data_IF_619492909376
#
_entry.id   IF_619492909376
#
_cell.length_a   1.000
_cell.length_b   1.000
_cell.length_c   1.000
_cell.angle_alpha   90.00
_cell.angle_beta   90.00
_cell.angle_gamma   90.00
#
_symmetry.space_group_name_H-M   'P 1'
#
loop_
_entity.id
_entity.type
_entity.pdbx_description
1 polymer ?
#
# COMPACT_ATOMS: atom_id res chain seq x y z
N UNK A 1 21.17 3.13 -6.55
CA UNK A 1 20.79 1.63 -6.97
C UNK A 1 19.47 1.28 -5.76
N UNK A 2 18.65 0.90 -5.99
CA UNK A 2 17.81 0.07 -5.17
C UNK A 2 18.48 -1.05 -4.88
N UNK A 3 18.37 -1.48 -3.10
CA UNK A 3 18.84 -2.27 -2.64
C UNK A 3 18.15 -3.37 -2.22
N UNK A 4 17.88 -4.42 -2.12
CA UNK A 4 17.44 -5.23 -1.69
C UNK A 4 16.24 -5.45 -0.30
N UNK A 5 17.76 -5.20 0.51
CA UNK A 5 17.04 -4.45 2.08
C UNK A 5 16.36 -3.43 1.89
N UNK A 6 17.02 -2.61 1.60
CA UNK A 6 15.61 -1.08 1.42
C UNK A 6 14.36 -1.14 0.93
N UNK A 7 14.23 -2.19 0.04
CA UNK A 7 12.87 -2.31 -0.47
C UNK A 7 12.05 -3.45 0.25
N UNK A 8 12.74 -4.69 0.90
CA UNK A 8 12.22 -5.32 1.72
C UNK A 8 11.95 -4.70 3.05
N UNK A 9 12.25 -3.44 3.72
CA UNK A 9 11.91 -2.90 4.84
C UNK A 9 11.06 -2.02 4.31
N UNK A 10 10.82 -1.13 2.96
CA UNK A 10 9.96 -0.57 2.41
C UNK A 10 8.67 -1.36 2.45
N UNK A 11 8.89 -2.95 2.01
CA UNK A 11 7.48 -3.87 1.84
C UNK A 11 7.14 -4.12 3.43
N UNK A 12 7.92 -3.90 4.56
CA UNK A 12 7.53 -4.22 5.64
C UNK A 12 6.50 -2.91 6.29
N UNK A 13 7.29 -1.92 5.91
CA UNK A 13 6.31 -0.76 6.55
C UNK A 13 5.38 -0.74 5.77
N UNK A 14 4.96 -1.06 4.67
CA UNK A 14 4.16 -0.88 3.60
C UNK A 14 2.94 -1.81 4.70
N UNK A 15 3.33 -3.34 4.44
CA UNK A 15 2.42 -3.90 5.31
C UNK A 15 1.65 -3.82 6.62
N UNK A 16 2.84 -2.73 7.32
CA UNK A 16 2.11 -2.50 8.61
C UNK A 16 1.52 -1.55 8.83
N UNK A 17 1.07 -0.46 7.55
CA UNK A 17 0.51 0.72 7.05
C UNK A 17 -1.11 0.16 6.46
N UNK A 18 -0.87 -0.28 5.62
CA UNK A 18 -1.90 -1.51 5.30
C UNK A 18 -2.57 -2.43 6.18
N UNK A 19 -2.17 -2.88 7.73
CA UNK A 19 -2.86 -3.42 8.67
C UNK A 19 -3.71 -2.54 9.44
N UNK A 20 -2.95 -1.37 9.46
CA UNK A 20 -3.57 -0.49 10.11
C UNK A 20 -4.67 0.22 9.80
N UNK A 21 -4.40 0.52 8.55
CA UNK A 21 -5.71 1.17 7.64
C UNK A 21 -6.98 0.36 7.52
N UNK A 22 -6.40 -0.97 7.37
CA UNK A 22 -7.92 -1.93 7.47
C UNK A 22 -8.45 -2.26 9.07
N UNK A 23 -7.54 -1.80 10.25
CA UNK A 23 -7.89 -1.51 11.07
C UNK A 23 -8.87 -0.75 11.43
N UNK A 24 -8.61 0.78 10.82
CA UNK A 24 -9.56 2.12 11.00
C UNK A 24 -10.88 1.97 10.50
N UNK A 25 -10.53 1.54 8.87
CA UNK A 25 -11.94 1.35 8.07
C UNK A 25 -12.69 -0.11 9.23
N UNK A 26 -12.58 -0.60 9.15
CA UNK A 26 -13.42 -2.00 10.53
C UNK A 26 -13.71 -1.20 11.39
N UNK A 27 -13.24 -0.50 12.07
CA UNK A 27 -13.62 0.39 13.13
C UNK A 27 -14.62 1.37 12.95
N UNK A 28 -14.37 2.09 12.00
CA UNK A 28 -15.27 3.64 11.48
C UNK A 28 -16.71 2.33 10.93
N UNK A 29 -17.09 1.27 10.53
CA UNK A 29 -17.60 0.83 10.08
C UNK A 29 -18.62 0.23 10.88
N UNK A 30 -17.95 -0.46 12.31
CA UNK A 30 -18.92 -0.63 12.94
C UNK A 30 -19.25 0.32 14.21
N UNK A 31 -18.73 1.84 14.14
CA UNK A 31 -19.20 2.82 14.34
C UNK A 31 -20.24 3.09 13.50
N UNK A 32 -20.34 3.14 12.65
CA UNK A 32 -21.64 3.46 11.60
C UNK A 32 -22.59 3.04 11.86
N UNK A 33 -22.39 1.51 12.04
CA UNK A 33 -23.45 0.52 11.87
C UNK A 33 -23.94 0.49 13.22
N UNK A 34 -23.39 0.73 14.45
CA UNK A 34 -23.85 0.82 15.72
C UNK A 34 -24.45 1.56 16.23
N UNK A 35 -24.20 2.95 15.31
CA UNK A 35 -24.99 4.41 15.77
C UNK A 35 -26.06 4.95 15.71
N UNK A 36 -26.87 3.84 14.97
CA UNK A 36 -28.50 3.59 14.52
C UNK A 36 -29.30 4.82 13.93
N UNK A 37 -27.95 5.94 13.58
CA UNK A 37 -28.32 6.99 12.81
C UNK A 37 -27.74 6.03 11.22
N UNK A 38 -28.21 6.43 9.93
CA UNK A 38 -28.08 5.92 8.93
C UNK A 38 -26.16 7.44 8.77
N UNK A 39 -25.50 6.85 8.64
CA UNK A 39 -24.19 7.43 8.33
C UNK A 39 -24.35 8.34 8.10
N UNK A 40 -23.80 9.97 8.56
CA UNK A 40 -24.25 11.50 7.82
C UNK A 40 -23.07 10.93 6.34
N UNK A 41 -23.90 11.88 5.75
CA UNK A 41 -23.13 11.38 4.41
C UNK A 41 -21.58 12.00 4.17
N UNK A 42 -21.04 12.88 5.71
CA UNK A 42 -19.49 12.83 5.41
C UNK A 42 -18.90 11.69 6.26
N UNK A 43 -19.50 10.71 6.93
CA UNK A 43 -18.89 9.90 7.25
C UNK A 43 -18.76 8.83 6.05
N UNK A 44 -19.83 8.23 5.10
CA UNK A 44 -19.80 7.76 4.88
C UNK A 44 -18.63 7.82 3.54
N UNK A 45 -18.66 9.43 3.42
CA UNK A 45 -17.55 9.85 2.44
C UNK A 45 -16.17 9.64 2.90
N UNK A 46 -16.13 9.71 4.07
CA UNK A 46 -15.05 9.67 5.02
C UNK A 46 -14.38 8.07 4.85
N UNK A 47 -15.36 6.85 4.79
CA UNK A 47 -15.03 5.53 4.91
C UNK A 47 -14.66 5.26 3.00
N UNK A 48 -15.41 6.10 2.49
CA UNK A 48 -15.00 5.82 0.44
C UNK A 48 -13.61 6.08 0.69
N UNK A 49 -13.38 7.48 0.88
CA UNK A 49 -11.94 8.41 1.22
C UNK A 49 -10.67 7.07 1.46
N UNK A 50 -11.18 6.30 2.55
CA UNK A 50 -10.18 5.61 3.49
C UNK A 50 -10.41 4.54 2.50
N UNK A 51 -11.16 3.86 1.70
CA UNK A 51 -10.80 2.62 1.04
C UNK A 51 -10.13 2.74 -0.29
N UNK A 52 -10.14 4.27 -0.44
CA UNK A 52 -9.63 4.52 -2.06
C UNK A 52 -8.06 4.74 -1.53
N UNK A 53 -7.64 5.13 -0.39
CA UNK A 53 -6.17 5.12 0.22
C UNK A 53 -5.85 3.99 0.41
N UNK A 54 -6.49 3.11 0.99
CA UNK A 54 -6.12 1.46 0.92
C UNK A 54 -5.45 0.55 -0.24
N UNK A 55 -6.50 1.03 -1.10
CA UNK A 55 -6.26 0.67 -2.49
C UNK A 55 -5.34 1.14 -3.10
N UNK A 56 -4.65 2.39 -2.94
CA UNK A 56 -3.69 3.11 -3.63
C UNK A 56 -2.50 2.35 -2.90
N UNK A 57 -2.30 2.26 -1.90
CA UNK A 57 -1.03 1.50 -0.96
C UNK A 57 -0.82 0.49 -1.43
N UNK A 58 -2.35 -0.17 -1.41
CA UNK A 58 -2.14 -1.69 -1.93
C UNK A 58 -1.03 -2.14 -3.35
N UNK A 59 -1.99 -0.55 -4.17
CA UNK A 59 -0.78 -0.79 -5.63
C UNK A 59 0.59 -0.58 -5.37
N UNK A 60 0.99 0.18 -4.67
CA UNK A 60 2.15 0.62 -4.23
C UNK A 60 2.96 -0.50 -3.95
N UNK A 61 2.65 -1.49 -2.91
CA UNK A 61 2.98 -2.51 -2.47
C UNK A 61 3.09 -3.45 -3.10
N UNK A 62 2.48 -3.37 -4.62
CA UNK A 62 2.43 -4.09 -5.86
C UNK A 62 3.96 -4.35 -6.06
N UNK A 63 3.67 -2.92 -6.31
CA UNK A 63 5.08 -2.22 -7.07
C UNK A 63 6.52 -2.64 -6.31
N UNK A 64 6.06 -2.21 -5.05
CA UNK A 64 7.66 -2.70 -4.60
C UNK A 64 7.83 -4.17 -4.35
N UNK A 65 6.62 -5.03 -4.45
CA UNK A 65 6.95 -6.66 -4.46
C UNK A 65 7.77 -6.92 -6.21
N UNK A 66 7.42 -6.08 -7.06
CA UNK A 66 7.64 -6.42 -8.45
C UNK A 66 9.32 -5.52 -8.30
N UNK A 67 9.36 -4.99 -7.44
CA UNK A 67 10.97 -4.16 -7.52
C UNK A 67 11.86 -5.47 -7.04
N UNK A 68 11.38 -5.88 -5.91
CA UNK A 68 12.12 -6.89 -5.08
C UNK A 68 12.50 -8.22 -6.14
N UNK A 69 11.03 -8.87 -6.89
CA UNK A 69 11.33 -9.91 -7.70
C UNK A 69 12.09 -9.45 -8.58
N UNK A 70 12.29 -7.93 -9.52
CA UNK A 70 13.47 -7.86 -10.70
C UNK A 70 14.61 -8.05 -10.07
N UNK A 71 15.00 -7.52 -8.95
CA UNK A 71 16.15 -7.44 -7.86
C UNK A 71 16.72 -8.61 -8.20
N UNK A 72 15.98 -9.69 -7.06
CA UNK A 72 16.32 -11.48 -7.11
C UNK A 72 16.21 -12.03 -8.08
N UNK A 73 16.07 -11.87 -9.14
CA UNK A 73 16.01 -12.20 -10.72
C UNK A 73 17.00 -11.83 -11.81
N UNK A 74 17.95 -10.80 -10.99
CA UNK A 74 18.92 -10.17 -11.55
C UNK A 74 18.79 -9.38 -12.65
N UNK A 75 17.41 -9.33 -12.74
CA UNK A 75 16.33 -8.39 -13.96
C UNK A 75 16.82 -7.10 -13.85
N UNK A 76 17.11 -6.14 -12.75
CA UNK A 76 17.74 -4.74 -12.67
C UNK A 76 19.40 -4.60 -12.40
N UNK A 77 20.08 -6.10 -13.02
CA UNK A 77 21.87 -6.08 -12.76
C UNK A 77 22.09 -5.04 -14.23
N UNK A 78 21.55 -5.23 -15.01
CA UNK A 78 22.01 -4.30 -16.31
C UNK A 78 21.20 -3.04 -16.77
N UNK A 79 21.42 -2.21 -16.00
CA UNK A 79 21.10 -0.77 -16.71
C UNK A 79 22.81 -0.34 -15.93
N UNK A 80 23.46 -0.80 -16.67
CA UNK A 80 25.11 0.05 -16.67
C UNK A 80 24.77 1.20 -17.71
N UNK A 81 25.29 2.53 -16.85
CA UNK A 81 25.52 3.61 -17.61
C UNK A 81 25.35 3.90 -19.11
N UNK A 82 25.97 2.33 -20.01
CA UNK A 82 26.05 2.75 -21.09
C UNK A 82 25.79 1.68 -22.14
N UNK A 83 24.40 1.67 -21.86
CA UNK A 83 24.03 0.69 -23.07
C UNK A 83 23.95 1.63 -24.77
N UNK A 84 25.54 1.77 -24.99
CA UNK A 84 26.20 1.95 -25.83
C UNK A 84 26.78 0.74 -27.13
N UNK A 85 26.47 0.71 -27.83
CA UNK A 85 27.32 -0.35 -28.83
C UNK A 85 28.37 0.00 -28.97
#
# INVERSE_FOLDING_TARGET
>A
MPNLASERQALSMADAHLLEARRRIARLEQMTEGSGHAGSEATAGALAALRDGLAAMEDHRRIILQMIADLESGRLKDRGPLGLR
#
